data_IF_759517822746
#
_entry.id   IF_759517822746
#
_cell.length_a   1.000
_cell.length_b   1.000
_cell.length_c   1.000
_cell.angle_alpha   90.00
_cell.angle_beta   90.00
_cell.angle_gamma   90.00
#
_symmetry.space_group_name_H-M   'P 1'
#
loop_
_entity.id
_entity.type
_entity.pdbx_description
1 polymer ?
#
# COMPACT_ATOMS: atom_id res chain seq x y z
N UNK A 1 -21.64 -46.92 41.61
CA UNK A 1 -20.64 -46.32 41.87
C UNK A 1 -19.47 -46.99 39.71
N UNK A 2 -19.75 -46.26 38.85
CA UNK A 2 -18.77 -46.53 38.28
C UNK A 2 -19.26 -45.53 36.68
N UNK A 3 -18.46 -44.46 36.95
CA UNK A 3 -18.34 -43.30 35.59
C UNK A 3 -17.29 -43.47 34.78
N UNK A 4 -17.60 -44.05 33.69
CA UNK A 4 -16.84 -43.34 32.56
C UNK A 4 -16.08 -42.68 32.43
N UNK A 5 -15.12 -43.16 31.44
CA UNK A 5 -13.14 -42.92 31.25
C UNK A 5 -13.09 -41.15 31.27
N UNK A 6 -11.87 -40.90 31.49
CA UNK A 6 -10.68 -40.00 31.16
C UNK A 6 -10.78 -39.29 29.67
N UNK A 7 -11.64 -39.08 29.03
CA UNK A 7 -11.28 -39.26 27.59
C UNK A 7 -11.53 -37.25 27.56
N UNK A 8 -11.25 -36.22 27.94
CA UNK A 8 -11.81 -35.09 27.80
C UNK A 8 -10.51 -33.78 28.37
N UNK A 9 -9.50 -33.92 28.28
CA UNK A 9 -8.14 -32.77 28.59
C UNK A 9 -6.73 -32.79 27.73
N UNK A 10 -7.45 -32.74 26.58
CA UNK A 10 -6.98 -32.06 25.15
C UNK A 10 -7.39 -30.88 24.69
N UNK A 11 -7.92 -29.66 25.49
CA UNK A 11 -8.24 -28.91 24.96
C UNK A 11 -6.98 -28.39 24.37
N UNK A 12 -6.00 -28.93 23.02
CA UNK A 12 -5.72 -27.86 22.56
C UNK A 12 -6.14 -26.47 21.80
N UNK A 13 -5.86 -25.17 22.26
CA UNK A 13 -6.10 -23.87 21.95
C UNK A 13 -5.99 -24.41 20.61
N UNK A 14 -6.49 -24.36 19.59
CA UNK A 14 -6.16 -24.32 18.03
C UNK A 14 -6.10 -22.52 18.21
N UNK A 15 -4.96 -21.91 18.70
CA UNK A 15 -4.47 -20.66 18.38
C UNK A 15 -4.31 -20.51 17.20
N UNK A 16 -5.89 -19.98 16.43
CA UNK A 16 -5.88 -20.11 14.98
C UNK A 16 -4.23 -19.24 14.59
N UNK A 17 -3.65 -19.64 13.31
CA UNK A 17 -2.29 -19.27 13.30
C UNK A 17 -2.45 -17.91 12.37
N UNK A 18 -2.20 -16.94 13.26
CA UNK A 18 -2.68 -15.71 12.94
C UNK A 18 -1.30 -15.25 12.27
N UNK A 19 -0.31 -15.74 11.76
CA UNK A 19 0.82 -15.12 11.03
C UNK A 19 0.78 -14.17 9.70
N UNK A 20 -0.53 -14.50 9.17
CA UNK A 20 -0.77 -13.57 7.54
C UNK A 20 -1.17 -12.22 8.40
N UNK A 21 -1.18 -10.79 7.72
CA UNK A 21 -1.94 -9.87 7.70
C UNK A 21 -2.50 -9.22 6.76
N UNK A 22 -3.22 -8.94 6.31
CA UNK A 22 -3.94 -8.06 5.24
C UNK A 22 -3.71 -6.68 5.36
N UNK A 23 -3.59 -6.11 4.49
CA UNK A 23 -3.63 -4.16 4.10
C UNK A 23 -4.59 -4.28 4.16
N UNK A 24 -5.28 -3.35 4.64
CA UNK A 24 -6.93 -2.71 4.65
C UNK A 24 -6.43 -1.21 3.60
N UNK A 25 -5.51 -0.63 3.47
CA UNK A 25 -5.29 0.50 3.20
C UNK A 25 -5.28 0.48 1.51
N UNK A 26 -5.28 1.63 0.60
CA UNK A 26 -4.60 1.50 -0.20
C UNK A 26 -3.14 1.48 -0.68
N UNK A 27 -2.87 0.72 -1.52
CA UNK A 27 -1.63 0.19 -1.76
C UNK A 27 -1.09 0.95 -3.54
N UNK A 28 0.43 1.41 -3.67
CA UNK A 28 0.80 1.26 -5.00
C UNK A 28 1.54 0.17 -4.71
N UNK A 29 1.41 -0.64 -6.30
CA UNK A 29 2.95 -1.58 -6.71
C UNK A 29 3.22 -1.32 -7.98
N UNK A 30 4.20 -1.58 -8.11
CA UNK A 30 4.94 -0.95 -9.06
C UNK A 30 5.14 -1.91 -10.37
N UNK A 31 4.18 -1.44 -11.80
CA UNK A 31 4.33 -2.33 -12.78
C UNK A 31 5.39 -3.16 -12.91
N UNK A 32 5.21 -4.48 -13.27
CA UNK A 32 5.77 -5.99 -13.07
C UNK A 32 5.86 -6.86 -11.63
N UNK A 33 5.14 -6.45 -10.59
CA UNK A 33 4.55 -7.03 -9.44
C UNK A 33 4.51 -8.68 -9.61
N UNK A 34 5.69 -9.35 -9.02
CA UNK A 34 5.25 -10.64 -9.23
C UNK A 34 5.19 -11.28 -7.48
N UNK A 35 3.84 -11.79 -7.21
CA UNK A 35 3.28 -12.12 -5.98
C UNK A 35 4.37 -13.72 -5.42
N UNK A 36 4.80 -13.04 -4.08
CA UNK A 36 5.95 -14.25 -3.64
C UNK A 36 4.83 -15.36 -3.06
N UNK A 37 5.51 -16.79 -2.67
CA UNK A 37 4.59 -17.71 -2.99
C UNK A 37 3.77 -17.73 -1.66
N UNK A 38 2.40 -18.76 -1.65
CA UNK A 38 1.40 -17.77 -0.11
C UNK A 38 2.45 -18.35 0.95
N UNK A 39 3.04 -19.26 1.04
CA UNK A 39 3.71 -19.73 2.44
C UNK A 39 4.51 -18.77 2.80
N UNK A 40 5.29 -18.05 2.00
CA UNK A 40 6.35 -16.70 2.23
C UNK A 40 5.57 -15.04 2.54
N UNK A 41 4.75 -15.44 2.25
CA UNK A 41 3.71 -14.04 1.71
C UNK A 41 3.33 -13.78 3.08
N UNK A 42 3.64 -12.90 4.21
CA UNK A 42 3.38 -12.39 5.39
C UNK A 42 2.07 -11.44 5.29
N UNK A 43 2.26 -10.28 4.43
CA UNK A 43 1.84 -9.62 4.18
C UNK A 43 0.79 -9.19 2.79
N UNK A 44 -0.34 -9.75 2.70
CA UNK A 44 -1.60 -9.27 1.59
C UNK A 44 -1.74 -8.14 1.55
N UNK A 45 -1.66 -8.20 0.03
CA UNK A 45 -2.05 -6.61 -0.59
C UNK A 45 -3.07 -6.94 -1.66
N UNK A 46 -4.51 -7.28 -1.52
CA UNK A 46 -5.50 -6.97 -2.24
C UNK A 46 -5.03 -6.34 -3.27
N UNK A 47 -5.63 -6.83 -4.62
CA UNK A 47 -5.97 -6.57 -5.95
C UNK A 47 -6.70 -5.12 -5.98
N UNK A 48 -7.52 -5.17 -5.24
CA UNK A 48 -8.75 -3.99 -5.31
C UNK A 48 -8.47 -2.92 -5.13
N UNK A 49 -7.38 -3.11 -4.10
CA UNK A 49 -6.71 -2.05 -3.16
C UNK A 49 -5.65 -1.31 -3.74
N UNK A 50 -5.21 -2.00 -5.12
CA UNK A 50 -3.64 -1.49 -5.73
C UNK A 50 -4.39 -0.35 -6.76
N UNK A 51 -3.46 1.13 -6.49
CA UNK A 51 -4.00 2.10 -7.40
C UNK A 51 -2.51 2.32 -8.34
N UNK A 52 -2.60 2.19 -9.52
CA UNK A 52 -1.54 2.80 -9.82
C UNK A 52 -1.50 4.33 -10.78
N UNK A 53 -3.36 5.04 -10.44
CA UNK A 53 -2.96 6.57 -10.61
C UNK A 53 -4.12 7.18 -9.58
N UNK A 54 -3.28 8.29 -9.44
CA UNK A 54 -4.03 9.21 -8.81
C UNK A 54 -4.52 10.72 -9.40
N UNK A 55 -5.41 11.51 -8.30
CA UNK A 55 -5.71 12.28 -8.49
C UNK A 55 -5.26 13.34 -8.05
N UNK A 56 -4.14 14.31 -8.77
CA UNK A 56 -3.10 15.22 -8.41
C UNK A 56 -3.87 16.67 -8.38
N UNK A 57 -4.09 17.55 -7.36
CA UNK A 57 -4.98 18.46 -7.73
C UNK A 57 -3.79 19.79 -7.64
N UNK A 58 -3.43 21.05 -8.32
CA UNK A 58 -2.64 21.83 -8.47
C UNK A 58 -2.72 23.00 -7.84
N UNK A 59 -2.56 23.82 -6.85
CA UNK A 59 -3.22 24.44 -6.18
C UNK A 59 -2.94 26.15 -7.40
N UNK A 60 -1.82 26.41 -8.09
CA UNK A 60 -1.73 27.18 -9.00
C UNK A 60 -3.15 27.46 -9.94
N UNK A 61 -3.24 26.50 -10.41
CA UNK A 61 -4.35 26.13 -11.61
C UNK A 61 -5.37 25.66 -11.31
N UNK A 62 -5.83 24.86 -10.15
CA UNK A 62 -7.04 24.78 -9.72
C UNK A 62 -7.65 23.45 -10.43
N UNK A 63 -6.63 23.01 -11.11
CA UNK A 63 -6.82 22.13 -12.45
C UNK A 63 -6.88 20.49 -11.33
N UNK A 64 -7.48 19.41 -11.57
CA UNK A 64 -7.18 17.86 -11.75
C UNK A 64 -6.62 17.43 -12.19
N UNK A 65 -5.55 16.83 -11.96
CA UNK A 65 -5.16 15.58 -13.08
C UNK A 65 -5.28 14.05 -12.73
N UNK A 66 -5.79 13.25 -13.56
CA UNK A 66 -5.59 11.88 -13.24
C UNK A 66 -4.12 11.38 -13.63
N UNK A 67 -3.09 11.33 -12.93
CA UNK A 67 -1.66 10.94 -13.56
C UNK A 67 -1.71 9.46 -12.79
N UNK A 68 -0.54 8.90 -13.58
CA UNK A 68 0.46 7.28 -13.09
C UNK A 68 1.26 8.16 -11.79
N UNK A 69 1.13 7.20 -10.97
CA UNK A 69 1.98 6.78 -9.60
C UNK A 69 3.55 6.21 -10.18
N UNK A 70 4.58 7.26 -10.23
CA UNK A 70 5.77 6.55 -10.48
C UNK A 70 6.38 5.47 -9.62
N UNK A 71 6.07 6.37 -8.08
CA UNK A 71 6.17 5.74 -6.68
C UNK A 71 5.80 5.97 -5.50
N UNK A 72 6.43 5.57 -4.48
CA UNK A 72 6.11 6.34 -2.81
C UNK A 72 7.00 6.31 -2.21
N UNK A 73 7.39 7.45 -1.77
CA UNK A 73 8.69 7.97 -1.46
C UNK A 73 8.75 8.08 0.17
N UNK A 74 7.98 8.30 0.86
CA UNK A 74 7.73 8.67 2.55
C UNK A 74 6.43 8.41 3.29
N UNK A 75 5.79 7.61 3.80
CA UNK A 75 4.66 7.71 4.52
C UNK A 75 5.11 8.27 6.03
N UNK A 76 4.20 9.06 6.46
CA UNK A 76 4.45 9.55 7.70
C UNK A 76 4.43 8.56 9.14
N UNK A 77 3.78 7.38 8.52
CA UNK A 77 3.09 6.48 9.34
C UNK A 77 4.43 5.28 9.28
N UNK A 78 5.63 5.28 8.90
CA UNK A 78 7.26 4.70 9.01
C UNK A 78 7.26 3.91 8.01
N UNK A 79 8.72 3.78 7.12
CA UNK A 79 9.33 3.03 6.65
C UNK A 79 8.80 1.75 6.65
N UNK A 80 8.14 1.35 7.20
CA UNK A 80 7.34 -0.01 6.87
C UNK A 80 6.59 0.37 5.66
N UNK A 81 5.55 0.99 6.09
CA UNK A 81 4.70 1.63 5.12
C UNK A 81 5.08 2.24 3.97
N UNK A 82 5.94 2.87 3.77
CA UNK A 82 6.73 3.30 2.40
C UNK A 82 7.28 1.99 1.40
N UNK A 83 8.06 0.73 2.43
CA UNK A 83 8.35 -0.41 1.90
C UNK A 83 7.23 -0.94 1.29
N UNK A 84 6.69 -1.18 1.99
CA UNK A 84 5.02 -2.14 1.26
C UNK A 84 3.90 -1.00 0.34
N UNK A 85 4.22 0.30 -0.06
CA UNK A 85 3.81 0.98 -1.00
C UNK A 85 1.94 1.37 -0.12
N UNK A 86 2.17 1.83 0.82
CA UNK A 86 0.87 2.01 2.05
C UNK A 86 0.96 3.75 1.25
N UNK A 87 -0.76 3.91 0.91
CA UNK A 87 -0.56 5.12 0.70
C UNK A 87 -1.97 5.48 1.65
N UNK A 88 -1.55 6.34 2.93
CA UNK A 88 -2.21 6.70 4.00
C UNK A 88 -2.19 8.62 3.67
N UNK A 89 -3.00 9.13 4.21
CA UNK A 89 -2.82 10.70 4.25
C UNK A 89 -1.33 11.35 4.55
N UNK A 90 -0.84 12.14 3.97
CA UNK A 90 0.41 12.78 3.86
C UNK A 90 1.52 11.70 3.27
N UNK A 91 1.52 10.77 2.17
CA UNK A 91 2.37 10.17 1.91
C UNK A 91 2.71 10.99 0.38
N UNK A 92 3.94 10.72 0.53
CA UNK A 92 5.00 11.81 -0.11
C UNK A 92 5.08 10.45 -1.65
N UNK A 93 4.36 11.21 -2.88
CA UNK A 93 3.87 10.71 -4.16
C UNK A 93 5.21 10.86 -4.85
N UNK A 94 5.41 10.53 -6.25
CA UNK A 94 5.85 11.26 -6.94
C UNK A 94 5.48 10.51 -8.68
N UNK A 95 4.91 11.55 -9.21
CA UNK A 95 4.22 11.05 -10.59
C UNK A 95 4.47 12.61 -11.12
N UNK A 96 4.13 12.34 -12.90
CA UNK A 96 4.90 12.85 -13.74
C UNK A 96 4.01 14.36 -14.41
N UNK A 97 3.91 15.06 -14.07
CA UNK A 97 3.08 16.31 -14.55
C UNK A 97 3.12 16.73 -16.05
N UNK A 98 4.56 16.72 -16.96
CA UNK A 98 4.47 17.11 -17.80
C UNK A 98 5.48 18.23 -18.27
N UNK A 99 5.62 18.70 -17.15
CA UNK A 99 6.25 19.93 -17.16
C UNK A 99 7.81 20.09 -17.48
N UNK A 100 7.86 21.60 -18.56
CA UNK A 100 9.09 21.87 -18.75
C UNK A 100 9.61 23.30 -18.36
N UNK A 101 10.70 22.61 -18.03
CA UNK A 101 12.09 24.29 -17.35
C UNK A 101 11.71 24.96 -18.70
N UNK A 102 12.09 26.15 -17.98
CA UNK A 102 12.54 27.18 -18.96
C UNK A 102 13.95 26.90 -19.83
N UNK A 103 14.64 25.90 -19.60
CA UNK A 103 15.92 25.52 -19.88
C UNK A 103 15.06 24.52 -21.15
N UNK A 104 14.35 24.15 -21.36
CA UNK A 104 13.94 23.21 -21.89
C UNK A 104 13.75 21.62 -21.93
N UNK A 105 14.17 21.54 -20.55
CA UNK A 105 14.50 20.12 -19.98
C UNK A 105 12.73 19.70 -19.24
N UNK A 106 12.21 18.15 -19.66
CA UNK A 106 11.72 17.74 -20.00
C UNK A 106 11.15 17.30 -18.05
N UNK A 107 10.52 17.91 -17.02
CA UNK A 107 9.94 17.08 -15.68
C UNK A 107 9.60 15.39 -15.66
N UNK A 108 10.02 14.73 -15.27
CA UNK A 108 9.83 13.15 -15.21
C UNK A 108 9.28 12.62 -13.70
N UNK A 109 9.15 13.71 -12.65
CA UNK A 109 8.54 13.22 -11.69
C UNK A 109 8.93 14.96 -10.54
N UNK A 110 7.13 15.03 -9.97
CA UNK A 110 7.39 15.93 -9.05
C UNK A 110 6.99 15.65 -7.85
N UNK A 111 7.26 15.85 -6.86
CA UNK A 111 6.95 15.13 -5.63
C UNK A 111 5.44 16.18 -4.71
N UNK A 112 4.62 14.69 -4.90
CA UNK A 112 3.72 15.73 -4.55
C UNK A 112 2.74 14.76 -3.27
N UNK A 113 2.24 15.63 -2.06
CA UNK A 113 1.44 15.07 -0.92
C UNK A 113 0.00 14.70 -1.06
N UNK A 114 0.10 13.37 -0.69
CA UNK A 114 -1.17 13.16 -0.60
C UNK A 114 -2.25 13.35 0.50
N UNK A 115 -3.33 14.41 -0.30
CA UNK A 115 -4.58 14.59 0.63
C UNK A 115 -5.52 13.86 0.07
N UNK A 116 -6.59 13.56 0.94
CA UNK A 116 -7.90 12.69 1.40
C UNK A 116 -8.55 13.98 1.42
N UNK A 117 -9.61 14.23 0.30
CA UNK A 117 -10.91 15.36 0.93
C UNK A 117 -11.83 14.11 1.04
#
# INVERSE_FOLDING_TARGET
>A
MLAVPLILEFWISFAAKQWKRMIKKATFVRPGFTRKPPKYERFIRPSGLRFSKAHLTHPELKCTFNLEIIGVKKNPNGPMYTSLGVMTKGTVTVSELGLVTPAGKVVWGKIVFLVFN
#
